data_IF_116499693503
#
_entry.id   IF_116499693503
#
_cell.length_a   1.000
_cell.length_b   1.000
_cell.length_c   1.000
_cell.angle_alpha   90.00
_cell.angle_beta   90.00
_cell.angle_gamma   90.00
#
_symmetry.space_group_name_H-M   'P 1'
#
loop_
_entity.id
_entity.type
_entity.pdbx_description
1 polymer ?
2 non-polymer ?
3 water ?
#
# COMPACT_ATOMS: atom_id res chain seq x y z
N UNK A 1 16.95 4.11 9.57
CA UNK A 1 16.82 4.75 8.27
C UNK A 1 15.52 5.52 8.13
N UNK A 2 15.59 6.59 7.34
CA UNK A 2 14.42 7.34 6.93
C UNK A 2 14.27 7.12 5.42
N UNK A 3 13.06 6.80 4.97
CA UNK A 3 12.77 6.60 3.55
C UNK A 3 11.71 7.60 3.12
N UNK A 4 12.09 8.55 2.25
CA UNK A 4 11.13 9.52 1.71
C UNK A 4 10.29 8.82 0.64
N UNK A 5 9.23 9.46 0.18
CA UNK A 5 8.25 8.79 -0.67
C UNK A 5 8.13 9.38 -2.08
N UNK A 6 9.16 10.14 -2.51
CA UNK A 6 9.19 10.69 -3.86
C UNK A 6 9.18 9.59 -4.92
N UNK A 7 9.78 8.46 -4.54
CA UNK A 7 9.81 7.28 -5.39
C UNK A 7 9.23 6.11 -4.60
N UNK A 8 8.87 5.05 -5.31
CA UNK A 8 8.37 3.86 -4.66
C UNK A 8 9.42 3.39 -3.67
N UNK A 9 9.01 3.08 -2.43
CA UNK A 9 9.94 2.63 -1.39
C UNK A 9 10.32 1.14 -1.52
N UNK A 10 11.14 0.87 -2.51
CA UNK A 10 11.60 -0.48 -2.81
C UNK A 10 12.84 -0.81 -1.97
N UNK A 11 12.91 -2.05 -1.51
CA UNK A 11 14.01 -2.53 -0.69
C UNK A 11 14.42 -3.90 -1.15
N UNK A 12 15.66 -4.27 -0.84
CA UNK A 12 16.18 -5.57 -1.23
C UNK A 12 15.97 -6.53 -0.07
N UNK A 13 15.49 -7.72 -0.39
CA UNK A 13 15.30 -8.73 0.65
C UNK A 13 15.99 -10.04 0.32
N UNK A 14 16.34 -10.79 1.35
CA UNK A 14 16.80 -12.17 1.16
C UNK A 14 15.84 -13.09 1.90
N UNK A 15 15.20 -13.99 1.16
CA UNK A 15 14.28 -14.94 1.79
C UNK A 15 14.54 -16.35 1.33
N UNK A 16 14.79 -17.25 2.28
CA UNK A 16 15.14 -18.65 2.01
C UNK A 16 16.13 -18.77 0.85
N UNK A 17 17.24 -18.07 1.00
CA UNK A 17 18.36 -18.11 0.08
C UNK A 17 18.20 -17.33 -1.21
N UNK A 18 17.04 -16.68 -1.37
CA UNK A 18 16.67 -16.02 -2.63
C UNK A 18 16.69 -14.51 -2.48
N UNK A 19 17.20 -13.82 -3.48
CA UNK A 19 17.32 -12.37 -3.42
C UNK A 19 16.16 -11.80 -4.23
N UNK A 20 15.41 -10.85 -3.65
CA UNK A 20 14.25 -10.27 -4.33
C UNK A 20 14.19 -8.80 -3.96
N UNK A 21 13.33 -8.04 -4.66
CA UNK A 21 13.06 -6.67 -4.26
C UNK A 21 11.56 -6.57 -3.99
N UNK A 22 11.18 -5.66 -3.08
CA UNK A 22 9.79 -5.54 -2.67
C UNK A 22 9.51 -4.13 -2.21
N UNK A 23 8.24 -3.76 -2.23
CA UNK A 23 7.79 -2.44 -1.90
C UNK A 23 7.37 -2.43 -0.42
N UNK A 24 7.94 -1.51 0.37
CA UNK A 24 7.45 -1.29 1.74
C UNK A 24 6.05 -0.68 1.66
N UNK A 25 5.04 -1.44 2.07
CA UNK A 25 3.66 -1.08 1.73
C UNK A 25 2.75 -1.03 2.97
N UNK A 26 2.51 0.18 3.48
CA UNK A 26 1.69 0.36 4.69
C UNK A 26 0.23 -0.01 4.46
N UNK A 27 -0.16 -0.09 3.18
CA UNK A 27 -1.54 -0.47 2.83
C UNK A 27 -1.73 -1.98 2.73
N UNK A 28 -0.65 -2.74 2.90
CA UNK A 28 -0.72 -4.21 2.86
C UNK A 28 -0.72 -4.80 4.26
N UNK A 29 -1.75 -5.59 4.59
CA UNK A 29 -1.80 -6.28 5.88
C UNK A 29 -0.73 -7.34 5.94
N UNK A 30 -0.52 -8.00 4.79
CA UNK A 30 0.31 -9.20 4.61
C UNK A 30 1.47 -8.99 3.63
N UNK A 31 2.51 -9.80 3.76
CA UNK A 31 3.66 -9.72 2.87
C UNK A 31 3.39 -10.66 1.70
N UNK A 32 3.58 -10.19 0.47
CA UNK A 32 3.18 -10.97 -0.70
C UNK A 32 4.25 -10.96 -1.77
N UNK A 33 4.62 -12.14 -2.28
CA UNK A 33 5.60 -12.28 -3.37
C UNK A 33 5.07 -13.14 -4.50
N UNK A 34 5.45 -12.80 -5.72
CA UNK A 34 4.97 -13.51 -6.92
C UNK A 34 5.76 -14.77 -7.25
N UNK A 35 7.08 -14.64 -7.28
CA UNK A 35 7.97 -15.72 -7.68
C UNK A 35 8.91 -15.90 -6.53
N UNK A 36 8.53 -16.79 -5.62
CA UNK A 36 9.36 -17.09 -4.49
C UNK A 36 9.07 -18.51 -4.12
N UNK A 37 10.11 -19.34 -4.13
CA UNK A 37 9.98 -20.69 -3.70
C UNK A 37 10.26 -20.80 -2.21
N UNK A 38 9.26 -21.28 -1.50
CA UNK A 38 9.36 -21.42 -0.06
C UNK A 38 9.17 -22.87 0.28
N UNK A 39 9.81 -23.28 1.36
CA UNK A 39 9.81 -24.69 1.74
C UNK A 39 8.74 -24.92 2.79
N UNK A 40 8.28 -26.17 2.86
CA UNK A 40 7.37 -26.61 3.90
C UNK A 40 5.88 -26.73 3.42
N UNK A 41 5.07 -26.64 4.62
CA UNK A 41 3.65 -26.74 4.38
C UNK A 41 3.12 -25.34 4.13
N UNK A 42 1.97 -25.28 3.49
CA UNK A 42 1.30 -24.03 3.22
C UNK A 42 -0.21 -24.27 3.19
N UNK A 43 -0.98 -23.21 3.42
CA UNK A 43 -2.44 -23.29 3.33
C UNK A 43 -2.90 -22.40 2.18
N UNK A 44 -3.92 -22.85 1.43
CA UNK A 44 -4.52 -22.01 0.38
C UNK A 44 -5.23 -20.83 1.02
N UNK A 45 -5.10 -19.67 0.38
CA UNK A 45 -5.68 -18.44 0.90
C UNK A 45 -6.10 -17.57 -0.27
N UNK A 46 -7.14 -16.77 -0.08
CA UNK A 46 -7.52 -15.78 -1.09
C UNK A 46 -7.41 -14.42 -0.46
N UNK A 47 -6.68 -13.52 -1.12
CA UNK A 47 -6.60 -12.13 -0.71
C UNK A 47 -7.22 -11.19 -1.74
N UNK A 48 -7.72 -10.05 -1.27
CA UNK A 48 -8.44 -9.12 -2.13
C UNK A 48 -7.73 -7.79 -2.20
N UNK A 49 -7.58 -7.26 -3.40
CA UNK A 49 -7.01 -5.92 -3.56
C UNK A 49 -7.87 -5.11 -4.50
N UNK A 50 -7.27 -4.07 -5.09
CA UNK A 50 -7.97 -3.15 -5.97
C UNK A 50 -8.72 -3.78 -7.15
N UNK A 51 -8.08 -4.70 -7.87
CA UNK A 51 -8.67 -5.20 -9.12
C UNK A 51 -9.44 -6.51 -9.04
N UNK A 52 -9.65 -6.98 -7.82
CA UNK A 52 -10.27 -8.28 -7.52
C UNK A 52 -9.46 -9.13 -6.56
N UNK A 53 -9.61 -10.45 -6.66
CA UNK A 53 -9.01 -11.39 -5.72
C UNK A 53 -7.98 -12.31 -6.38
N UNK A 54 -6.95 -12.69 -5.63
CA UNK A 54 -6.00 -13.71 -6.06
C UNK A 54 -5.86 -14.82 -5.01
N UNK A 55 -5.68 -16.04 -5.51
CA UNK A 55 -5.40 -17.20 -4.68
C UNK A 55 -3.91 -17.23 -4.38
N UNK A 56 -3.55 -17.38 -3.11
CA UNK A 56 -2.14 -17.41 -2.70
C UNK A 56 -1.86 -18.62 -1.83
N UNK A 57 -0.58 -18.95 -1.65
CA UNK A 57 -0.19 -19.97 -0.69
C UNK A 57 0.29 -19.23 0.54
N UNK A 58 -0.23 -19.59 1.70
CA UNK A 58 0.29 -19.03 2.93
C UNK A 58 1.38 -19.89 3.55
N UNK A 59 2.58 -19.33 3.67
CA UNK A 59 3.69 -19.98 4.36
C UNK A 59 3.95 -19.26 5.67
N UNK A 60 4.06 -20.00 6.76
CA UNK A 60 4.31 -19.37 8.05
C UNK A 60 5.76 -19.48 8.47
N UNK A 61 6.14 -18.61 9.40
CA UNK A 61 7.48 -18.58 9.99
C UNK A 61 8.60 -18.61 8.94
N UNK A 62 8.49 -17.71 7.98
CA UNK A 62 9.47 -17.54 6.92
C UNK A 62 10.51 -16.50 7.34
N UNK A 63 11.80 -16.87 7.25
CA UNK A 63 12.87 -15.90 7.53
C UNK A 63 13.00 -14.85 6.45
N UNK A 64 13.07 -13.58 6.86
CA UNK A 64 13.25 -12.48 5.92
C UNK A 64 14.36 -11.55 6.42
N UNK A 65 15.32 -11.27 5.55
CA UNK A 65 16.38 -10.29 5.82
C UNK A 65 16.06 -9.03 5.06
N UNK A 66 15.95 -7.92 5.79
CA UNK A 66 15.44 -6.67 5.26
C UNK A 66 15.96 -5.54 6.14
N UNK A 67 16.60 -4.56 5.52
CA UNK A 67 16.91 -3.28 6.19
C UNK A 67 17.84 -3.50 7.38
N UNK A 68 18.88 -4.31 7.17
CA UNK A 68 19.85 -4.64 8.23
C UNK A 68 19.26 -5.45 9.37
N UNK A 69 18.08 -6.03 9.14
CA UNK A 69 17.38 -6.76 10.17
C UNK A 69 16.91 -8.11 9.65
N UNK A 70 16.94 -9.11 10.51
CA UNK A 70 16.40 -10.42 10.18
C UNK A 70 15.10 -10.52 10.94
N UNK A 71 14.05 -10.89 10.24
CA UNK A 71 12.75 -11.08 10.84
C UNK A 71 12.17 -12.42 10.32
N UNK A 72 11.17 -12.92 11.01
CA UNK A 72 10.55 -14.18 10.65
C UNK A 72 9.04 -13.91 10.65
N UNK A 73 8.39 -14.20 9.54
CA UNK A 73 6.95 -13.92 9.43
C UNK A 73 6.23 -14.72 8.35
N UNK A 74 4.95 -14.44 8.19
CA UNK A 74 4.11 -15.12 7.20
C UNK A 74 4.23 -14.43 5.84
N UNK A 75 4.50 -15.24 4.82
CA UNK A 75 4.62 -14.76 3.47
C UNK A 75 3.58 -15.47 2.62
N UNK A 76 2.85 -14.69 1.85
CA UNK A 76 1.90 -15.22 0.88
C UNK A 76 2.57 -15.24 -0.49
N UNK A 77 2.41 -16.34 -1.19
CA UNK A 77 2.98 -16.50 -2.51
C UNK A 77 1.88 -16.70 -3.54
N UNK A 78 1.87 -15.84 -4.54
CA UNK A 78 0.77 -15.84 -5.49
C UNK A 78 0.97 -14.71 -6.48
N UNK A 79 0.12 -14.66 -7.51
CA UNK A 79 0.18 -13.60 -8.50
C UNK A 79 -0.01 -12.22 -7.88
N UNK A 80 1.00 -11.38 -8.03
CA UNK A 80 0.90 -9.96 -7.72
C UNK A 80 1.84 -9.26 -8.68
N UNK A 81 1.44 -8.09 -9.18
CA UNK A 81 2.33 -7.40 -10.08
C UNK A 81 3.59 -6.86 -9.43
N UNK A 82 3.54 -6.66 -8.11
CA UNK A 82 4.63 -6.08 -7.34
C UNK A 82 4.74 -6.85 -6.02
N UNK A 83 5.96 -7.25 -5.64
CA UNK A 83 6.15 -7.86 -4.32
C UNK A 83 5.97 -6.80 -3.25
N UNK A 84 5.31 -7.15 -2.14
CA UNK A 84 5.00 -6.11 -1.13
C UNK A 84 5.36 -6.62 0.27
N UNK A 85 6.00 -5.75 1.03
CA UNK A 85 6.33 -6.04 2.43
C UNK A 85 5.21 -5.40 3.24
N UNK A 86 4.48 -6.22 3.99
CA UNK A 86 3.29 -5.75 4.69
C UNK A 86 3.54 -5.28 6.11
N UNK A 87 2.46 -4.86 6.77
CA UNK A 87 2.58 -4.31 8.12
C UNK A 87 3.11 -5.37 9.06
N UNK A 88 2.86 -6.64 8.77
CA UNK A 88 3.31 -7.74 9.63
C UNK A 88 4.83 -7.71 9.82
N UNK A 89 5.54 -7.42 8.74
CA UNK A 89 6.99 -7.28 8.75
C UNK A 89 7.41 -5.91 9.25
N UNK A 90 6.71 -4.85 8.81
CA UNK A 90 7.10 -3.50 9.20
C UNK A 90 7.04 -3.23 10.70
N UNK A 91 6.02 -3.75 11.39
CA UNK A 91 5.96 -3.55 12.84
C UNK A 91 7.20 -4.17 13.50
N UNK A 92 7.63 -5.30 12.96
CA UNK A 92 8.89 -5.92 13.40
C UNK A 92 10.12 -5.07 13.02
N UNK A 93 10.07 -4.36 11.89
CA UNK A 93 11.21 -3.50 11.56
C UNK A 93 11.23 -2.27 12.48
N UNK A 94 10.16 -2.10 13.29
CA UNK A 94 10.00 -0.94 14.17
C UNK A 94 9.72 0.28 13.30
N UNK A 95 9.20 -0.01 12.12
CA UNK A 95 8.96 0.95 11.06
C UNK A 95 7.70 1.76 11.35
N UNK A 96 7.80 3.08 11.26
CA UNK A 96 6.67 3.98 11.55
C UNK A 96 6.49 5.01 10.42
N UNK A 97 5.30 5.58 10.31
CA UNK A 97 5.07 6.74 9.42
C UNK A 97 5.24 8.01 10.22
N UNK A 98 6.21 8.83 9.81
CA UNK A 98 6.54 10.07 10.50
C UNK A 98 6.39 11.29 9.62
N UNK A 99 5.77 12.34 10.18
CA UNK A 99 5.65 13.63 9.50
C UNK A 99 5.40 14.77 10.49
N UNK B 1 3.47 14.14 13.69
CA UNK B 1 2.92 12.91 14.26
C UNK B 1 3.67 11.67 13.78
N UNK B 2 3.60 10.63 14.59
CA UNK B 2 4.15 9.32 14.28
C UNK B 2 3.01 8.31 14.29
N UNK B 3 2.90 7.49 13.25
CA UNK B 3 1.86 6.46 13.14
C UNK B 3 2.55 5.09 13.15
N UNK B 4 2.30 4.28 14.19
CA UNK B 4 2.80 2.91 14.21
C UNK B 4 1.91 2.05 13.32
N UNK B 5 2.32 0.81 13.05
CA UNK B 5 1.66 0.02 12.01
C UNK B 5 1.03 -1.26 12.54
N UNK B 6 0.78 -1.31 13.86
CA UNK B 6 0.13 -2.45 14.47
C UNK B 6 -1.31 -2.61 13.92
N UNK B 7 -1.89 -1.48 13.58
CA UNK B 7 -3.20 -1.46 12.94
C UNK B 7 -3.10 -0.72 11.63
N UNK B 8 -4.10 -0.89 10.77
CA UNK B 8 -4.15 -0.16 9.48
C UNK B 8 -4.08 1.31 9.80
N UNK B 9 -3.21 2.05 9.08
CA UNK B 9 -3.05 3.48 9.31
C UNK B 9 -4.12 4.32 8.62
N UNK B 10 -5.31 4.27 9.21
CA UNK B 10 -6.48 4.96 8.69
C UNK B 10 -6.51 6.39 9.24
N UNK B 11 -6.88 7.34 8.38
CA UNK B 11 -6.98 8.76 8.76
C UNK B 11 -8.25 9.33 8.22
N UNK B 12 -8.68 10.43 8.82
CA UNK B 12 -9.90 11.10 8.41
C UNK B 12 -9.52 12.22 7.45
N UNK B 13 -10.26 12.32 6.35
CA UNK B 13 -10.00 13.40 5.39
C UNK B 13 -11.26 14.19 5.07
N UNK B 14 -11.07 15.43 4.67
CA UNK B 14 -12.16 16.23 4.14
C UNK B 14 -11.82 16.58 2.70
N UNK B 15 -12.65 16.14 1.77
CA UNK B 15 -12.41 16.46 0.36
C UNK B 15 -13.64 17.02 -0.31
N UNK B 16 -13.50 18.23 -0.86
CA UNK B 16 -14.59 18.91 -1.53
C UNK B 16 -15.89 18.78 -0.75
N UNK B 17 -15.81 19.14 0.53
CA UNK B 17 -16.94 19.23 1.42
C UNK B 17 -17.38 17.93 2.07
N UNK B 18 -16.75 16.82 1.71
CA UNK B 18 -17.17 15.47 2.11
C UNK B 18 -16.19 14.87 3.08
N UNK B 19 -16.70 14.16 4.08
CA UNK B 19 -15.86 13.58 5.13
C UNK B 19 -15.70 12.09 4.84
N UNK B 20 -14.47 11.59 4.83
CA UNK B 20 -14.22 10.18 4.46
C UNK B 20 -13.08 9.67 5.33
N UNK B 21 -12.86 8.36 5.31
CA UNK B 21 -11.65 7.81 5.92
C UNK B 21 -10.85 7.08 4.84
N UNK B 22 -9.52 7.01 5.02
CA UNK B 22 -8.65 6.43 4.02
C UNK B 22 -7.40 5.89 4.67
N UNK B 23 -6.76 4.96 3.98
CA UNK B 23 -5.58 4.31 4.47
C UNK B 23 -4.35 5.06 3.92
N UNK B 24 -3.42 5.45 4.82
CA UNK B 24 -2.12 5.99 4.40
C UNK B 24 -1.32 4.84 3.78
N UNK B 25 -1.11 4.91 2.47
CA UNK B 25 -0.67 3.71 1.74
C UNK B 25 0.61 3.98 0.92
N UNK B 26 1.77 3.58 1.46
CA UNK B 26 3.06 3.81 0.78
C UNK B 26 3.21 2.97 -0.50
N UNK B 27 2.36 1.94 -0.64
CA UNK B 27 2.39 1.09 -1.84
C UNK B 27 1.50 1.62 -2.95
N UNK B 28 0.80 2.72 -2.69
CA UNK B 28 -0.06 3.37 -3.70
C UNK B 28 0.63 4.59 -4.32
N UNK B 29 0.81 4.60 -5.66
CA UNK B 29 1.37 5.75 -6.36
C UNK B 29 0.41 6.93 -6.29
N UNK B 30 -0.88 6.60 -6.39
CA UNK B 30 -2.00 7.55 -6.51
C UNK B 30 -3.02 7.44 -5.37
N UNK B 31 -3.76 8.51 -5.17
CA UNK B 31 -4.80 8.54 -4.15
C UNK B 31 -6.10 8.07 -4.80
N UNK B 32 -6.81 7.14 -4.18
CA UNK B 32 -7.99 6.55 -4.79
C UNK B 32 -9.13 6.45 -3.80
N UNK B 33 -10.32 6.88 -4.21
CA UNK B 33 -11.53 6.79 -3.40
C UNK B 33 -12.67 6.15 -4.17
N UNK B 34 -13.53 5.41 -3.46
CA UNK B 34 -14.68 4.72 -4.06
C UNK B 34 -15.92 5.59 -4.27
N UNK B 35 -16.38 6.25 -3.21
CA UNK B 35 -17.70 6.90 -3.20
C UNK B 35 -17.61 8.41 -2.97
N UNK B 36 -16.67 9.04 -3.67
CA UNK B 36 -16.42 10.46 -3.52
C UNK B 36 -16.92 11.18 -4.76
N UNK B 37 -17.77 12.20 -4.56
CA UNK B 37 -18.23 13.03 -5.64
C UNK B 37 -17.35 14.26 -5.79
N UNK B 38 -16.77 14.41 -6.98
CA UNK B 38 -15.84 15.49 -7.22
C UNK B 38 -16.34 16.35 -8.35
N UNK B 39 -16.00 17.64 -8.30
CA UNK B 39 -16.52 18.58 -9.26
C UNK B 39 -15.57 18.74 -10.44
N UNK B 40 -16.14 19.06 -11.58
CA UNK B 40 -15.38 19.40 -12.78
C UNK B 40 -15.17 18.20 -13.73
N UNK B 41 -14.02 18.47 -14.52
CA UNK B 41 -13.68 17.53 -15.56
C UNK B 41 -12.80 16.45 -14.99
N UNK B 42 -12.70 15.36 -15.75
CA UNK B 42 -11.87 14.24 -15.39
C UNK B 42 -11.43 13.55 -16.68
N UNK B 43 -10.40 12.70 -16.59
CA UNK B 43 -10.02 11.83 -17.69
C UNK B 43 -10.25 10.39 -17.24
N UNK B 44 -10.63 9.51 -18.17
CA UNK B 44 -10.73 8.08 -17.89
C UNK B 44 -9.34 7.49 -17.73
N UNK B 45 -9.17 6.60 -16.76
CA UNK B 45 -7.89 6.00 -16.46
C UNK B 45 -8.08 4.55 -15.99
N UNK B 46 -7.10 3.71 -16.25
CA UNK B 46 -7.13 2.36 -15.70
C UNK B 46 -5.91 2.19 -14.81
N UNK B 47 -6.16 1.74 -13.58
CA UNK B 47 -5.08 1.38 -12.66
C UNK B 47 -5.10 -0.11 -12.34
N UNK B 48 -3.92 -0.67 -12.08
CA UNK B 48 -3.78 -2.09 -11.79
C UNK B 48 -3.27 -2.35 -10.38
N UNK B 49 -3.94 -3.25 -9.69
CA UNK B 49 -3.52 -3.65 -8.37
C UNK B 49 -3.43 -5.15 -8.33
N UNK B 50 -3.43 -5.72 -7.13
CA UNK B 50 -3.56 -7.16 -6.95
C UNK B 50 -4.96 -7.59 -7.39
N UNK B 51 -5.03 -8.69 -8.13
CA UNK B 51 -6.31 -9.18 -8.60
C UNK B 51 -6.71 -8.73 -9.99
N UNK B 52 -6.25 -7.55 -10.41
CA UNK B 52 -6.65 -7.06 -11.74
C UNK B 52 -6.68 -5.55 -11.87
N UNK B 53 -7.45 -5.03 -12.83
CA UNK B 53 -7.49 -3.60 -13.04
C UNK B 53 -8.89 -3.02 -12.88
N UNK B 54 -8.93 -1.74 -12.51
CA UNK B 54 -10.18 -1.00 -12.43
C UNK B 54 -10.13 0.30 -13.24
N UNK B 55 -11.29 0.67 -13.76
CA UNK B 55 -11.49 1.92 -14.49
C UNK B 55 -11.76 2.99 -13.44
N UNK B 56 -11.03 4.10 -13.52
CA UNK B 56 -11.24 5.21 -12.58
C UNK B 56 -11.38 6.54 -13.33
N UNK B 57 -11.93 7.54 -12.65
CA UNK B 57 -11.96 8.89 -13.17
C UNK B 57 -10.80 9.63 -12.54
N UNK B 58 -10.00 10.30 -13.36
CA UNK B 58 -8.92 11.10 -12.81
C UNK B 58 -9.33 12.57 -12.67
N UNK B 59 -9.33 13.05 -11.44
CA UNK B 59 -9.57 14.46 -11.18
C UNK B 59 -8.29 15.13 -10.72
N UNK B 60 -7.97 16.27 -11.30
CA UNK B 60 -6.77 17.01 -10.92
C UNK B 60 -7.07 18.17 -9.95
N UNK B 61 -6.03 18.59 -9.23
CA UNK B 61 -6.08 19.72 -8.31
C UNK B 61 -7.28 19.68 -7.36
N UNK B 62 -7.44 18.53 -6.71
CA UNK B 62 -8.46 18.35 -5.69
C UNK B 62 -7.83 18.74 -4.35
N UNK B 63 -8.42 19.72 -3.65
CA UNK B 63 -7.93 19.95 -2.29
C UNK B 63 -8.34 18.85 -1.31
N UNK B 64 -7.40 18.49 -0.44
CA UNK B 64 -7.62 17.44 0.55
C UNK B 64 -7.14 17.98 1.89
N UNK B 65 -7.98 17.81 2.91
CA UNK B 65 -7.57 18.12 4.29
C UNK B 65 -7.28 16.84 5.02
N UNK B 66 -6.06 16.75 5.54
CA UNK B 66 -5.54 15.52 6.08
C UNK B 66 -4.42 15.85 7.09
N UNK B 67 -4.52 15.24 8.26
CA UNK B 67 -3.45 15.31 9.28
C UNK B 67 -3.01 16.75 9.59
N UNK B 68 -3.98 17.66 9.77
CA UNK B 68 -3.71 19.06 10.08
C UNK B 68 -3.17 19.87 8.90
N UNK B 69 -3.12 19.24 7.73
CA UNK B 69 -2.53 19.84 6.55
C UNK B 69 -3.61 19.97 5.49
N UNK B 70 -3.57 21.04 4.73
CA UNK B 70 -4.39 21.13 3.52
C UNK B 70 -3.41 20.93 2.38
N UNK B 71 -3.74 20.01 1.48
CA UNK B 71 -2.91 19.73 0.33
C UNK B 71 -3.84 19.71 -0.89
N UNK B 72 -3.25 19.77 -2.08
CA UNK B 72 -4.03 19.72 -3.31
C UNK B 72 -3.39 18.70 -4.24
N UNK B 73 -4.17 17.72 -4.68
CA UNK B 73 -3.62 16.75 -5.63
C UNK B 73 -4.65 16.00 -6.48
N UNK B 74 -4.14 15.06 -7.26
CA UNK B 74 -4.93 14.23 -8.13
C UNK B 74 -5.56 13.09 -7.35
N UNK B 75 -6.87 12.95 -7.52
CA UNK B 75 -7.63 11.91 -6.87
C UNK B 75 -8.30 11.08 -7.94
N UNK B 76 -8.11 9.77 -7.85
CA UNK B 76 -8.78 8.84 -8.73
C UNK B 76 -10.06 8.35 -8.04
N UNK B 77 -11.16 8.31 -8.79
CA UNK B 77 -12.41 7.86 -8.24
C UNK B 77 -12.90 6.63 -9.00
N UNK B 78 -13.11 5.54 -8.27
CA UNK B 78 -13.49 4.30 -8.90
C UNK B 78 -13.60 3.20 -7.86
N UNK B 79 -14.00 2.00 -8.31
CA UNK B 79 -14.16 0.88 -7.41
C UNK B 79 -12.85 0.52 -6.69
N UNK B 80 -12.86 0.61 -5.38
CA UNK B 80 -11.75 0.11 -4.57
C UNK B 80 -12.37 -0.33 -3.24
N UNK B 81 -11.91 -1.46 -2.70
CA UNK B 81 -12.46 -1.91 -1.42
C UNK B 81 -12.12 -1.01 -0.26
N UNK B 82 -11.07 -0.20 -0.42
CA UNK B 82 -10.56 0.66 0.64
C UNK B 82 -10.07 1.96 0.00
N UNK B 83 -10.43 3.11 0.59
CA UNK B 83 -9.88 4.38 0.09
C UNK B 83 -8.43 4.48 0.47
N UNK B 84 -7.57 4.98 -0.43
CA UNK B 84 -6.12 4.98 -0.10
C UNK B 84 -5.54 6.34 -0.41
N UNK B 85 -4.70 6.81 0.51
CA UNK B 85 -3.95 8.05 0.33
C UNK B 85 -2.58 7.62 -0.19
N UNK B 86 -2.23 8.07 -1.39
CA UNK B 86 -1.02 7.60 -2.07
C UNK B 86 0.20 8.48 -1.83
N UNK B 87 1.31 8.12 -2.47
CA UNK B 87 2.55 8.83 -2.24
C UNK B 87 2.44 10.26 -2.73
N UNK B 88 1.54 10.50 -3.70
CA UNK B 88 1.36 11.85 -4.28
C UNK B 88 0.97 12.86 -3.20
N UNK B 89 0.19 12.39 -2.23
CA UNK B 89 -0.25 13.21 -1.10
C UNK B 89 0.74 13.12 0.04
N UNK B 90 1.30 11.93 0.28
CA UNK B 90 2.18 11.76 1.41
C UNK B 90 3.46 12.58 1.32
N UNK B 91 4.04 12.69 0.12
CA UNK B 91 5.23 13.53 -0.06
C UNK B 91 4.94 14.98 0.36
N UNK B 92 3.75 15.44 0.04
CA UNK B 92 3.33 16.78 0.46
C UNK B 92 3.13 16.90 1.97
N UNK B 93 2.78 15.79 2.62
CA UNK B 93 2.64 15.79 4.07
C UNK B 93 3.99 15.81 4.77
N UNK B 94 5.06 15.63 3.99
CA UNK B 94 6.41 15.51 4.52
C UNK B 94 6.52 14.17 5.22
N UNK B 95 5.67 13.24 4.80
CA UNK B 95 5.48 11.97 5.45
C UNK B 95 6.54 10.97 4.98
N UNK B 96 7.23 10.36 5.93
CA UNK B 96 8.36 9.45 5.67
C UNK B 96 8.20 8.15 6.43
N UNK B 97 8.87 7.10 5.98
CA UNK B 97 8.97 5.84 6.73
C UNK B 97 10.25 5.85 7.55
N UNK B 98 10.10 5.73 8.87
CA UNK B 98 11.24 5.76 9.79
C UNK B 98 11.36 4.48 10.59
N UNK B 99 12.60 3.98 10.70
CA UNK B 99 12.92 2.87 11.61
C UNK B 99 14.39 2.91 12.05
X LIG C 1 -2.03 -8.68 2.18
X LIG C 1 -2.30 -7.81 1.20
X LIG C 1 -1.25 -7.20 0.53
X LIG C 1 -1.51 -6.29 -0.48
X LIG C 1 -2.83 -6.00 -0.82
X LIG C 1 -3.89 -6.62 -0.15
X LIG C 1 -3.63 -7.54 0.87
X LIG C 1 -3.11 -4.95 -2.00
X LIG C 1 -2.05 -5.06 -2.96
X LIG C 1 -4.35 -5.25 -2.62
X LIG C 1 -3.23 -3.39 -1.52
X LIG C 1 -4.26 -3.21 -0.47
X LIG C 1 -4.82 -1.78 -0.53
X LIG C 1 -5.59 -1.52 -1.83
X LIG C 1 -5.69 -1.48 0.68
X LIG C 1 -1.93 -2.82 -1.10
X LIG C 1 -1.56 -1.61 -1.97
X LIG C 1 -0.45 -0.92 -1.41
X LIG C 1 -1.25 -1.99 -3.42
X LIG C 1 -1.28 -0.73 -4.15
X LIG C 1 -2.25 -0.40 -5.01
X LIG C 1 -3.23 -1.09 -5.31
X LIG C 1 -2.07 0.90 -5.61
X LIG C 1 -2.89 1.23 -6.72
X LIG C 1 -3.19 2.69 -6.48
X LIG C 1 -1.98 3.36 -6.88
X LIG C 1 -1.41 2.63 -7.97
X LIG C 1 0.00 2.50 -7.74
X LIG C 1 0.38 1.11 -7.67
X LIG C 1 -0.86 0.27 -7.95
X LIG C 1 -2.03 1.24 -7.98
X LIG C 1 0.17 -2.55 -3.63
X LIG C 1 1.30 -2.27 -5.83
X LIG C 1 1.41 -2.60 -7.16
X LIG C 1 0.57 -3.55 -7.74
X LIG C 1 -0.40 -4.17 -6.97
X LIG C 1 -0.53 -3.86 -5.63
X LIG C 1 0.32 -2.91 -5.06
#
# INVERSE_FOLDING_TARGET
>A
PQITLWQRPIVTVKIEGQLKEALLDTGADDTVFEELTLSGRWKPRLIGGIGGFVRVRQYDQVPIEICGHKVIDTVLVGPTPTNVIGRNVMTQLGCTLNF
>B
PQITLWQRPIVTVKIEGQLKEALLDTGADDTVFEELTLSGRWKPRLIGGIGGFVRVRQYDQVPIEICGHKVIDTVLVGPTPTNVIGRNVMTQLGCTLNF
>C hetero
1 017 N1 C2 C3 C4 C5 C6 C7 S8 O9 O10 N11 C12 C13 C14 C15 C16 C17 O18 C19 N20 C21 O22 O23 C24 C25 O26 C27 O28 C29 C30 C31 C32 C33 C34 C35 C36 C37 C38
#
